data_IF_794097060175
#
_entry.id   IF_794097060175
#
_cell.length_a   1.000
_cell.length_b   1.000
_cell.length_c   1.000
_cell.angle_alpha   90.00
_cell.angle_beta   90.00
_cell.angle_gamma   90.00
#
_symmetry.space_group_name_H-M   'P 1'
#
loop_
_entity.id
_entity.type
_entity.pdbx_description
1 polymer ?
#
# COMPACT_ATOMS: atom_id res chain seq x y z
N UNK A 1 -4.40 33.76 8.01
CA UNK A 1 -4.62 33.04 6.99
C UNK A 1 -4.19 31.58 6.31
N UNK A 2 -5.83 31.26 6.21
CA UNK A 2 -6.26 29.88 5.35
C UNK A 2 -5.11 29.43 4.26
N UNK A 3 -4.72 28.54 4.30
CA UNK A 3 -3.71 28.53 3.06
C UNK A 3 -4.99 27.67 1.77
N UNK A 4 -5.06 28.03 0.81
CA UNK A 4 -5.66 27.41 -0.47
C UNK A 4 -5.61 26.04 -0.30
N UNK A 5 -4.31 25.52 -0.29
CA UNK A 5 -3.94 24.12 -0.62
C UNK A 5 -4.08 23.15 0.55
N UNK A 6 -5.27 23.28 1.46
CA UNK A 6 -5.20 22.56 2.35
C UNK A 6 -6.27 21.30 1.50
N UNK A 7 -5.70 20.17 1.39
CA UNK A 7 -6.51 18.95 0.64
C UNK A 7 -7.22 18.19 1.75
N UNK A 8 -8.64 19.10 2.20
CA UNK A 8 -9.18 18.43 3.08
C UNK A 8 -10.02 17.69 2.64
N UNK A 9 -10.45 17.63 1.66
CA UNK A 9 -11.03 16.46 0.53
C UNK A 9 -10.45 15.01 0.56
N UNK A 10 -9.28 15.35 0.13
CA UNK A 10 -8.47 13.94 0.03
C UNK A 10 -7.88 13.20 1.12
N UNK A 11 -7.82 13.95 2.45
CA UNK A 11 -7.44 13.57 3.77
C UNK A 11 -9.06 12.59 4.21
N UNK A 12 -10.08 13.32 4.07
CA UNK A 12 -11.46 12.96 4.91
C UNK A 12 -11.45 11.74 3.58
N UNK A 13 -11.44 11.60 2.80
CA UNK A 13 -11.55 10.44 1.31
C UNK A 13 -10.74 9.13 2.16
N UNK A 14 -9.00 9.38 2.40
CA UNK A 14 -8.32 8.70 2.62
C UNK A 14 -9.06 7.87 4.15
N UNK A 15 -9.53 8.96 5.13
CA UNK A 15 -9.96 8.15 6.36
C UNK A 15 -11.25 6.96 6.24
N UNK A 16 -11.47 7.69 5.51
CA UNK A 16 -12.89 7.11 4.62
C UNK A 16 -12.90 5.58 4.71
N UNK A 17 -11.49 5.56 3.43
CA UNK A 17 -11.07 4.22 2.56
C UNK A 17 -10.30 3.04 3.61
N UNK A 18 -10.12 3.91 4.95
CA UNK A 18 -9.26 2.95 6.13
C UNK A 18 -10.17 2.72 6.87
N UNK A 19 -11.73 3.69 7.30
CA UNK A 19 -12.74 3.19 8.25
C UNK A 19 -13.34 1.78 7.36
N UNK A 20 -13.26 2.03 6.13
CA UNK A 20 -14.34 1.08 4.94
C UNK A 20 -13.20 -0.09 4.97
N UNK A 21 -12.24 -0.13 5.67
CA UNK A 21 -11.37 -1.32 5.70
C UNK A 21 -10.57 -2.10 4.40
N UNK A 22 -10.89 -0.99 3.48
CA UNK A 22 -9.99 -1.14 1.61
C UNK A 22 -8.96 -0.12 1.64
N UNK A 23 -8.76 0.62 2.19
CA UNK A 23 -7.44 1.27 1.93
C UNK A 23 -5.98 0.23 2.34
N UNK A 24 -5.36 0.34 1.17
CA UNK A 24 -4.35 -1.04 0.91
C UNK A 24 -2.92 0.10 1.82
N UNK A 25 -2.34 -0.96 2.17
CA UNK A 25 -0.72 -0.57 2.46
C UNK A 25 -0.12 -1.65 1.58
N UNK A 26 0.70 -1.04 1.07
CA UNK A 26 1.57 -1.96 -0.14
C UNK A 26 2.87 -2.65 0.40
N UNK A 27 2.82 -3.84 0.14
CA UNK A 27 4.13 -5.14 0.79
C UNK A 27 4.94 -4.28 -0.04
N UNK A 28 6.31 -4.24 0.46
CA UNK A 28 7.87 -4.07 0.39
C UNK A 28 8.11 -5.80 -0.54
N UNK A 29 8.74 -5.88 -1.29
CA UNK A 29 9.55 -6.79 -2.24
C UNK A 29 10.93 -6.41 -1.96
N UNK A 30 11.57 -7.32 -1.31
CA UNK A 30 12.82 -7.00 -1.35
C UNK A 30 13.70 -7.90 -1.85
N UNK A 31 14.06 -7.11 -3.18
CA UNK A 31 14.67 -8.55 -4.38
C UNK A 31 14.18 -8.46 -5.94
N UNK A 32 14.89 -9.00 -6.64
CA UNK A 32 13.99 -9.61 -8.07
C UNK A 32 12.49 -10.60 -7.67
N UNK A 33 12.00 -10.48 -8.52
CA UNK A 33 10.64 -11.37 -8.70
C UNK A 33 10.81 -12.41 -9.18
N UNK A 34 10.77 -13.65 -8.60
CA UNK A 34 11.39 -15.02 -8.55
C UNK A 34 9.94 -16.08 -7.88
N UNK A 35 9.80 -17.62 -7.56
CA UNK A 35 8.84 -18.17 -6.79
C UNK A 35 8.78 -18.09 -5.53
N UNK A 36 9.82 -17.94 -4.93
CA UNK A 36 10.39 -17.41 -3.70
C UNK A 36 11.24 -16.03 -3.32
N UNK A 37 10.09 -15.42 -2.36
CA UNK A 37 10.74 -13.98 -2.64
C UNK A 37 10.66 -12.95 -1.04
N UNK A 38 11.22 -12.17 -0.65
CA UNK A 38 11.65 -11.53 0.66
C UNK A 38 10.45 -10.47 0.42
N UNK A 39 9.83 -10.92 0.72
CA UNK A 39 8.37 -9.84 1.12
C UNK A 39 7.85 -9.44 2.70
N UNK A 40 8.31 -7.82 3.24
CA UNK A 40 8.32 -7.12 4.23
C UNK A 40 9.34 -8.40 5.20
N UNK A 41 10.43 -8.10 4.58
CA UNK A 41 11.60 -9.22 5.68
C UNK A 41 10.94 -10.20 6.17
N UNK A 42 10.29 -10.86 5.27
CA UNK A 42 9.81 -12.42 5.59
C UNK A 42 10.05 -13.40 3.96
N UNK A 43 10.88 -14.69 4.49
CA UNK A 43 10.87 -15.95 2.97
C UNK A 43 9.27 -15.79 2.76
N UNK A 44 8.70 -15.72 1.63
CA UNK A 44 7.25 -16.34 1.25
C UNK A 44 7.50 -16.77 -0.18
N UNK A 45 6.53 -17.71 -0.33
CA UNK A 45 6.26 -18.84 -1.84
C UNK A 45 5.12 -17.24 -2.76
N UNK A 46 5.89 -17.14 -3.77
CA UNK A 46 4.97 -16.02 -4.59
C UNK A 46 4.10 -16.57 -5.90
N UNK A 47 2.83 -16.05 -5.03
CA UNK A 47 1.77 -16.90 -6.13
C UNK A 47 0.74 -15.63 -6.93
N UNK A 48 1.53 -14.25 -6.92
CA UNK A 48 0.59 -13.65 -7.44
C UNK A 48 1.06 -12.62 -8.61
N UNK A 49 2.68 -13.40 -8.76
CA UNK A 49 3.16 -12.10 -9.73
C UNK A 49 2.57 -12.80 -11.26
N UNK A 50 2.54 -11.67 -12.27
CA UNK A 50 2.57 -11.97 -13.64
C UNK A 50 3.28 -12.63 -14.20
N UNK A 51 4.41 -12.97 -13.81
CA UNK A 51 6.04 -13.02 -14.79
C UNK A 51 5.20 -14.92 -15.36
#
# INVERSE_FOLDING_TARGET
MSNVHELTFLKEKIEQLKADGVYRVLPVNYGPCDGVINLNGKEVINLCSNN
#
